data_IF_390893472637
#
_entry.id   IF_390893472637
#
_cell.length_a   1.000
_cell.length_b   1.000
_cell.length_c   1.000
_cell.angle_alpha   90.00
_cell.angle_beta   90.00
_cell.angle_gamma   90.00
#
_symmetry.space_group_name_H-M   'P 1'
#
loop_
_entity.id
_entity.type
_entity.pdbx_description
1 polymer ?
#
# COMPACT_ATOMS: atom_id res chain seq x y z
N UNK A 1 -12.41 12.04 -0.06
CA UNK A 1 -11.17 11.85 -0.46
C UNK A 1 -10.80 9.95 -1.03
N UNK A 2 -11.64 9.44 -0.26
CA UNK A 2 -11.60 7.53 -0.09
C UNK A 2 -12.08 7.75 -1.76
N UNK A 3 -12.90 7.99 -2.23
CA UNK A 3 -14.03 7.87 -3.14
C UNK A 3 -13.13 7.75 -4.62
N UNK A 4 -12.43 8.77 -4.66
CA UNK A 4 -11.65 9.11 -6.05
C UNK A 4 -10.39 8.72 -6.41
N UNK A 5 -9.37 8.28 -5.20
CA UNK A 5 -8.50 7.30 -4.98
C UNK A 5 -8.91 5.70 -5.24
N UNK A 6 -9.98 5.10 -4.86
CA UNK A 6 -10.47 4.10 -5.52
C UNK A 6 -10.57 3.85 -6.89
N UNK A 7 -11.55 4.83 -7.24
CA UNK A 7 -12.06 5.03 -8.66
C UNK A 7 -10.66 4.67 -10.07
N UNK A 8 -9.78 5.54 -9.22
CA UNK A 8 -8.48 5.61 -9.95
C UNK A 8 -7.77 4.39 -9.89
N UNK A 9 -7.89 3.46 -9.04
CA UNK A 9 -6.83 2.45 -8.47
C UNK A 9 -7.83 1.52 -9.65
N UNK A 10 -9.18 1.45 -9.79
CA UNK A 10 -10.19 0.53 -10.32
C UNK A 10 -10.31 1.07 -11.88
N UNK A 11 -9.76 2.16 -12.27
CA UNK A 11 -9.60 2.60 -13.77
C UNK A 11 -8.78 2.13 -14.81
N UNK A 12 -7.33 1.49 -13.70
CA UNK A 12 -6.19 1.28 -14.38
C UNK A 12 -6.12 -0.11 -13.75
N UNK A 13 -6.64 -0.91 -13.45
CA UNK A 13 -7.31 -2.44 -13.19
C UNK A 13 -8.13 -2.43 -14.07
N UNK A 14 -8.69 -1.77 -14.84
CA UNK A 14 -10.01 -2.62 -15.85
C UNK A 14 -9.16 -2.60 -17.45
N UNK A 15 -8.35 -1.60 -17.31
CA UNK A 15 -7.22 -1.48 -18.58
C UNK A 15 -6.38 -2.87 -19.12
N UNK A 16 -6.75 -2.84 -20.80
CA UNK A 16 -6.17 -4.39 -21.38
C UNK A 16 -4.90 -4.58 -20.88
N UNK A 17 -4.02 -5.49 -20.37
CA UNK A 17 -2.96 -5.93 -19.83
C UNK A 17 -2.47 -5.85 -18.64
N UNK A 18 -3.90 -5.30 -17.62
CA UNK A 18 -3.46 -4.99 -16.01
C UNK A 18 -5.00 -5.96 -15.09
N UNK A 19 -5.18 -7.33 -16.10
CA UNK A 19 -6.21 -7.89 -15.53
C UNK A 19 -5.67 -8.28 -14.27
N UNK A 20 -4.40 -9.26 -13.63
CA UNK A 20 -4.10 -9.35 -12.96
C UNK A 20 -3.76 -8.22 -11.40
N UNK A 21 -4.05 -6.91 -11.89
CA UNK A 21 -4.33 -6.09 -10.95
C UNK A 21 -5.37 -5.96 -10.22
N UNK A 22 -6.23 -6.22 -10.63
CA UNK A 22 -7.64 -6.52 -10.44
C UNK A 22 -8.09 -7.35 -8.73
N UNK A 23 -7.01 -7.94 -8.08
CA UNK A 23 -6.79 -8.71 -7.16
C UNK A 23 -6.32 -8.14 -6.38
N UNK A 24 -5.68 -6.73 -6.55
CA UNK A 24 -4.60 -6.66 -5.73
C UNK A 24 -5.36 -4.22 -5.45
N UNK A 25 -6.34 -4.23 -5.89
CA UNK A 25 -6.90 -3.25 -5.78
C UNK A 25 -7.50 -2.91 -4.52
N UNK A 26 -8.61 -3.47 -4.00
CA UNK A 26 -9.03 -3.74 -2.91
C UNK A 26 -7.76 -3.86 -1.42
N UNK A 27 -6.71 -4.94 -1.04
CA UNK A 27 -5.57 -4.66 -1.02
C UNK A 27 -5.03 -3.59 -0.32
N UNK A 28 -4.45 -2.58 -1.95
CA UNK A 28 -3.76 -1.74 -2.20
C UNK A 28 -4.93 -0.61 -1.62
N UNK A 29 -6.16 -0.43 -1.58
CA UNK A 29 -6.63 0.85 -0.69
C UNK A 29 -7.01 0.42 0.57
N UNK A 30 -6.63 -0.87 1.40
CA UNK A 30 -6.76 -1.03 2.82
C UNK A 30 -5.33 -0.68 3.61
N UNK A 31 -4.22 -1.09 2.34
CA UNK A 31 -2.97 -1.10 2.96
C UNK A 31 -2.60 1.02 2.83
N UNK A 32 -3.47 1.41 1.83
CA UNK A 32 -3.61 3.23 1.74
C UNK A 32 -3.91 3.55 2.84
N UNK A 33 -5.62 3.25 3.35
CA UNK A 33 -6.52 3.32 4.63
C UNK A 33 -5.17 3.08 5.99
N UNK A 34 -4.65 2.26 5.82
CA UNK A 34 -4.06 1.64 7.46
C UNK A 34 -2.80 2.63 7.64
N UNK A 35 -2.14 2.97 6.05
CA UNK A 35 -0.98 4.24 6.48
C UNK A 35 -1.10 5.29 6.67
N UNK A 36 -2.21 5.75 6.41
CA UNK A 36 -3.07 7.25 6.81
C UNK A 36 -3.51 6.92 8.24
N UNK A 37 -4.39 5.75 8.77
CA UNK A 37 -5.01 5.90 10.05
C UNK A 37 -3.87 5.86 11.12
N UNK A 38 -2.50 4.84 10.83
CA UNK A 38 -1.75 4.61 11.94
C UNK A 38 -0.59 5.79 12.11
N UNK A 39 -0.72 6.40 11.32
CA UNK A 39 -0.02 7.88 11.47
C UNK A 39 -0.12 8.46 11.77
N UNK A 40 -0.01 8.88 13.38
CA UNK A 40 -0.90 9.66 14.90
C UNK A 40 -0.58 10.86 13.97
N UNK A 41 0.91 10.81 13.95
CA UNK A 41 0.88 12.87 13.67
C UNK A 41 0.98 13.44 12.17
N UNK A 42 0.07 12.37 11.47
CA UNK A 42 -0.44 12.88 9.93
C UNK A 42 0.84 13.37 8.90
N UNK A 43 2.01 12.73 9.39
CA UNK A 43 3.59 12.82 8.90
C UNK A 43 3.26 12.48 7.34
N UNK A 44 3.20 13.08 6.41
CA UNK A 44 2.80 12.48 5.06
C UNK A 44 4.09 11.94 4.36
N UNK A 45 5.45 11.87 4.80
CA UNK A 45 6.60 11.33 4.67
C UNK A 45 6.21 9.76 5.02
N UNK A 46 5.88 9.78 6.26
CA UNK A 46 5.34 8.61 6.84
C UNK A 46 4.50 7.53 6.51
N UNK A 47 3.55 8.42 6.19
CA UNK A 47 2.23 7.86 5.38
C UNK A 47 2.94 6.73 3.83
N UNK A 48 3.75 7.48 3.26
CA UNK A 48 4.08 7.62 1.96
C UNK A 48 5.36 6.20 1.98
N UNK A 49 5.83 6.55 3.08
CA UNK A 49 7.08 5.49 3.19
C UNK A 49 6.36 4.35 3.92
N UNK A 50 5.17 4.13 4.42
CA UNK A 50 4.30 2.76 4.66
C UNK A 50 3.48 2.70 3.37
N UNK A 51 2.63 3.47 2.71
CA UNK A 51 1.91 2.91 1.31
C UNK A 51 3.35 2.15 0.15
N UNK A 52 4.07 2.97 0.30
CA UNK A 52 5.13 2.33 -0.65
C UNK A 52 5.51 1.07 -0.46
N UNK A 53 5.89 0.57 0.76
CA UNK A 53 6.04 -1.01 1.48
C UNK A 53 5.03 -1.67 1.09
N UNK A 54 3.72 -1.62 0.02
CA UNK A 54 2.74 -2.53 -0.60
C UNK A 54 3.43 -2.91 -1.21
N UNK A 55 4.31 -2.53 -2.06
CA UNK A 55 4.71 -3.23 -3.42
C UNK A 55 5.98 -4.66 -2.58
N UNK A 56 6.55 -3.76 -1.51
CA UNK A 56 7.77 -4.96 -0.96
C UNK A 56 6.73 -6.01 -0.29
N UNK A 57 5.56 -6.05 0.32
CA UNK A 57 4.63 -6.84 0.77
C UNK A 57 3.83 -7.61 -0.28
N UNK A 58 3.63 -7.43 -1.60
CA UNK A 58 3.64 -7.77 -2.61
C UNK A 58 3.92 -9.26 -3.26
N UNK A 59 5.66 -9.03 -3.16
CA UNK A 59 6.71 -9.98 -3.24
C UNK A 59 7.14 -10.44 -2.26
N UNK A 60 6.09 -10.45 -1.07
CA UNK A 60 7.12 -11.50 -0.02
C UNK A 60 8.19 -10.89 0.76
N UNK A 61 8.25 -9.48 1.02
CA UNK A 61 9.57 -8.49 1.08
C UNK A 61 8.98 -7.97 2.75
N UNK A 62 9.70 -8.52 3.38
CA UNK A 62 9.12 -7.79 4.71
C UNK A 62 9.97 -6.55 5.51
N UNK A 63 11.28 -6.65 5.21
CA UNK A 63 12.44 -5.92 5.61
C UNK A 63 13.36 -5.47 4.47
N UNK A 64 14.05 -4.76 4.96
CA UNK A 64 15.38 -4.22 4.53
C UNK A 64 14.64 -3.46 3.18
N UNK A 65 13.47 -2.73 3.43
CA UNK A 65 12.67 -1.86 2.27
C UNK A 65 13.31 -0.72 1.99
N UNK A 66 12.94 0.21 0.91
CA UNK A 66 13.39 1.05 -0.07
C UNK A 66 13.60 2.55 0.79
N UNK A 67 12.80 2.62 1.60
CA UNK A 67 12.35 3.93 2.44
C UNK A 67 12.68 3.64 4.01
N UNK A 68 13.79 4.45 4.55
CA UNK A 68 14.57 3.79 5.74
C UNK A 68 13.54 4.53 6.68
N UNK A 69 12.28 6.11 6.37
CA UNK A 69 10.77 6.06 7.25
C UNK A 69 10.29 4.89 7.83
N UNK A 70 10.21 3.78 7.11
CA UNK A 70 9.50 2.40 7.35
C UNK A 70 9.83 1.48 6.51
N UNK A 71 11.55 1.10 7.29
CA UNK A 71 12.18 -0.33 6.88
C UNK A 71 11.91 -1.69 7.18
N UNK A 72 10.82 -1.62 7.28
CA UNK A 72 10.42 -2.97 7.69
C UNK A 72 8.90 -3.36 8.04
N UNK A 73 7.70 -4.03 7.53
CA UNK A 73 6.33 -4.80 8.13
C UNK A 73 6.11 -4.29 9.35
N UNK A 74 5.03 -3.55 9.58
CA UNK A 74 4.58 -3.65 10.95
C UNK A 74 3.78 -4.64 11.73
N UNK A 75 3.65 -6.07 11.22
CA UNK A 75 3.13 -6.87 11.74
C UNK A 75 4.19 -7.65 12.02
N UNK A 76 3.94 -9.24 12.81
CA UNK A 76 4.55 -9.87 13.38
C UNK A 76 4.91 -10.63 11.57
N UNK A 77 5.77 -11.58 11.37
CA UNK A 77 5.96 -12.96 10.96
C UNK A 77 4.35 -13.80 11.12
N UNK A 78 3.66 -13.59 10.08
CA UNK A 78 2.25 -13.80 9.47
C UNK A 78 2.91 -16.01 10.11
N UNK A 79 2.35 -16.17 11.39
CA UNK A 79 2.50 -17.33 11.96
C UNK A 79 1.70 -18.30 10.74
#
# INVERSE_FOLDING_TARGET
>A
MLQRDQEVTLQIAKDKGNEDLQQWVKPCEKHFYWSATTTSDGNKSVILAKFKSFLSHVVNKHSGLEDPLFNKCAHDEMA
#
